data_IF_860509637736
#
_entry.id   IF_860509637736
#
_cell.length_a   1.000
_cell.length_b   1.000
_cell.length_c   1.000
_cell.angle_alpha   90.00
_cell.angle_beta   90.00
_cell.angle_gamma   90.00
#
_symmetry.space_group_name_H-M   'P 1'
#
loop_
_entity.id
_entity.type
_entity.pdbx_description
1 polymer ?
#
# COMPACT_ATOMS: atom_id res chain seq x y z
N UNK A 1 23.06 -12.35 -34.81
CA UNK A 1 21.89 -12.17 -33.87
C UNK A 1 22.70 -11.28 -32.42
N UNK A 2 21.98 -10.05 -33.07
CA UNK A 2 21.99 -9.75 -31.56
C UNK A 2 21.02 -9.65 -30.87
N UNK A 3 21.29 -9.62 -29.39
CA UNK A 3 20.59 -9.54 -28.20
C UNK A 3 20.27 -7.96 -28.32
N UNK A 4 18.57 -8.13 -27.46
CA UNK A 4 18.37 -6.18 -27.18
C UNK A 4 19.15 -6.09 -26.01
N UNK A 5 19.59 -5.19 -25.82
CA UNK A 5 19.84 -4.18 -25.14
C UNK A 5 18.61 -3.91 -23.89
N UNK A 6 18.94 -5.05 -22.96
CA UNK A 6 17.86 -4.53 -21.99
C UNK A 6 18.19 -3.54 -20.88
N UNK A 7 18.69 -2.37 -20.99
CA UNK A 7 18.82 -1.53 -20.43
C UNK A 7 17.14 -0.59 -19.95
N UNK A 8 17.07 -1.45 -19.06
CA UNK A 8 16.25 -0.86 -17.95
C UNK A 8 15.69 0.61 -18.18
N UNK A 9 14.67 1.18 -18.91
CA UNK A 9 14.88 2.88 -18.74
C UNK A 9 13.94 3.24 -17.43
N UNK A 10 15.14 3.31 -16.50
CA UNK A 10 14.89 3.91 -14.66
C UNK A 10 13.44 4.71 -14.71
N UNK A 11 13.30 5.52 -15.79
CA UNK A 11 11.91 6.32 -15.88
C UNK A 11 10.89 5.50 -16.16
N UNK A 12 10.60 4.82 -17.04
CA UNK A 12 9.45 4.02 -17.30
C UNK A 12 9.19 3.11 -16.14
N UNK A 13 10.56 2.72 -15.40
CA UNK A 13 10.01 1.93 -14.44
C UNK A 13 9.80 2.61 -13.11
N UNK A 14 10.06 3.59 -12.75
CA UNK A 14 9.47 4.02 -12.10
C UNK A 14 8.06 4.60 -12.30
N UNK A 15 8.03 5.36 -13.42
CA UNK A 15 6.39 5.51 -14.00
C UNK A 15 5.50 4.28 -13.57
N UNK A 16 5.59 3.10 -13.93
CA UNK A 16 5.20 2.27 -13.58
C UNK A 16 4.80 1.55 -12.35
N UNK A 17 6.14 1.81 -11.92
CA UNK A 17 5.69 1.24 -9.80
C UNK A 17 4.84 2.25 -9.39
N UNK A 18 4.67 3.75 -9.91
CA UNK A 18 4.08 4.87 -9.16
C UNK A 18 2.10 4.40 -9.64
N UNK A 19 2.35 3.99 -11.23
CA UNK A 19 1.12 3.41 -11.20
C UNK A 19 0.40 2.48 -10.78
N UNK A 20 1.02 1.38 -10.60
CA UNK A 20 0.65 0.32 -9.51
C UNK A 20 0.42 0.48 -7.96
N UNK A 21 1.19 1.46 -7.17
CA UNK A 21 0.82 1.88 -6.15
C UNK A 21 0.39 3.20 -5.69
N UNK A 22 -1.06 3.66 -7.29
CA UNK A 22 -1.70 4.51 -7.02
C UNK A 22 -3.09 3.97 -6.23
N UNK A 23 -3.63 4.07 -5.22
CA UNK A 23 -4.93 4.19 -4.84
C UNK A 23 -5.96 3.86 -5.84
N UNK A 24 -6.18 4.56 -6.93
CA UNK A 24 -7.29 4.87 -7.96
C UNK A 24 -6.59 3.27 -8.91
N UNK A 25 -5.20 2.89 -8.45
CA UNK A 25 -5.56 1.47 -9.55
C UNK A 25 -6.47 0.33 -9.01
N UNK A 26 -6.99 -0.37 -10.20
CA UNK A 26 -8.39 -1.22 -9.93
C UNK A 26 -8.09 -2.46 -9.40
N UNK A 27 -7.45 -2.54 -8.42
CA UNK A 27 -7.56 -3.90 -7.74
C UNK A 27 -8.35 -3.86 -6.47
N UNK A 28 -8.99 -3.25 -6.29
CA UNK A 28 -9.91 -2.98 -5.06
C UNK A 28 -9.38 -2.49 -3.86
N UNK A 29 -10.57 -2.46 -2.74
CA UNK A 29 -9.60 -2.06 -1.16
C UNK A 29 -8.52 -2.49 -0.66
N UNK A 30 -7.44 -2.04 0.08
CA UNK A 30 -6.66 -2.90 0.90
C UNK A 30 -7.22 -3.51 1.70
N UNK A 31 -6.98 -4.89 2.15
CA UNK A 31 -7.17 -5.85 3.11
C UNK A 31 -7.30 -5.23 4.82
N UNK A 32 -6.48 -4.50 4.96
CA UNK A 32 -6.12 -3.50 5.90
C UNK A 32 -7.28 -3.26 6.85
N UNK A 33 -8.57 -2.90 6.37
CA UNK A 33 -9.49 -2.03 7.28
C UNK A 33 -9.93 -3.29 8.44
N UNK A 34 -10.07 -4.79 7.54
CA UNK A 34 -11.28 -5.87 8.78
C UNK A 34 -10.17 -5.60 10.25
N UNK A 35 -8.51 -5.28 10.12
CA UNK A 35 -8.26 -5.17 11.66
C UNK A 35 -8.38 -4.09 12.45
N UNK A 36 -8.62 -2.87 11.20
CA UNK A 36 -9.36 -1.68 12.66
C UNK A 36 -10.56 -1.79 12.93
N UNK A 37 -11.46 -2.00 12.39
CA UNK A 37 -12.61 -2.38 12.63
C UNK A 37 -13.02 -3.20 13.50
N UNK A 38 -11.97 -4.28 13.69
CA UNK A 38 -12.32 -4.63 14.68
C UNK A 38 -11.53 -4.29 16.33
N UNK A 39 -10.38 -3.74 16.07
CA UNK A 39 -9.73 -3.00 17.35
C UNK A 39 -10.69 -2.02 17.80
N UNK A 40 -11.33 -1.25 16.50
CA UNK A 40 -12.17 -0.04 17.32
C UNK A 40 -13.28 -1.11 18.29
N UNK A 41 -14.07 -1.93 17.23
CA UNK A 41 -15.33 -2.88 17.74
C UNK A 41 -14.98 -3.12 19.55
N UNK A 42 -13.42 -3.25 19.74
CA UNK A 42 -13.08 -4.62 20.98
C UNK A 42 -12.84 -2.99 21.82
N UNK A 43 -12.60 -1.69 21.42
CA UNK A 43 -12.74 -0.92 22.14
C UNK A 43 -11.02 -0.51 22.21
N UNK A 44 -10.04 -1.36 21.77
CA UNK A 44 -9.03 -1.08 21.80
C UNK A 44 -8.14 0.38 21.02
N UNK A 45 -8.73 0.99 19.92
CA UNK A 45 -8.96 2.10 19.44
C UNK A 45 -9.96 2.92 19.34
N UNK A 46 -9.39 3.89 20.10
CA UNK A 46 -10.64 5.19 20.45
C UNK A 46 -10.28 6.43 20.17
N UNK A 47 -9.32 6.42 20.39
CA UNK A 47 -8.77 7.36 19.63
C UNK A 47 -7.15 8.02 18.69
N UNK A 48 -7.23 8.91 18.26
CA UNK A 48 -5.70 8.91 17.13
C UNK A 48 -4.23 8.40 18.14
N UNK A 49 -3.92 8.71 19.04
CA UNK A 49 -2.65 7.85 19.82
C UNK A 49 -2.87 6.47 20.06
N UNK A 50 -4.27 5.77 20.46
CA UNK A 50 -4.34 4.14 20.29
C UNK A 50 -4.29 4.31 18.87
N UNK A 51 -4.66 4.83 18.28
CA UNK A 51 -4.48 4.33 16.94
C UNK A 51 -2.67 4.21 15.77
N UNK A 52 -1.64 5.61 16.77
CA UNK A 52 -0.83 5.30 16.01
C UNK A 52 0.04 4.04 16.86
N UNK A 53 -0.56 4.13 18.24
CA UNK A 53 0.22 2.93 18.82
C UNK A 53 0.24 1.31 18.55
N UNK A 54 -1.59 1.41 18.42
CA UNK A 54 -1.82 0.13 17.70
C UNK A 54 -1.14 -0.21 15.86
N UNK A 55 -0.93 0.63 15.30
CA UNK A 55 -0.16 0.86 14.21
C UNK A 55 1.38 0.31 14.33
N UNK A 56 1.55 0.75 15.04
CA UNK A 56 3.35 0.59 15.92
C UNK A 56 3.82 -0.73 16.05
N UNK A 57 2.92 -1.62 16.25
CA UNK A 57 2.89 -3.01 17.17
C UNK A 57 2.73 -4.29 15.85
#
# INVERSE_FOLDING_TARGET
>A
MRRPDMSIDNRSALYRLLSWNSPAFPVGSYSYSHGLETAVSAGLVTDAHQLEAWLGH
#
